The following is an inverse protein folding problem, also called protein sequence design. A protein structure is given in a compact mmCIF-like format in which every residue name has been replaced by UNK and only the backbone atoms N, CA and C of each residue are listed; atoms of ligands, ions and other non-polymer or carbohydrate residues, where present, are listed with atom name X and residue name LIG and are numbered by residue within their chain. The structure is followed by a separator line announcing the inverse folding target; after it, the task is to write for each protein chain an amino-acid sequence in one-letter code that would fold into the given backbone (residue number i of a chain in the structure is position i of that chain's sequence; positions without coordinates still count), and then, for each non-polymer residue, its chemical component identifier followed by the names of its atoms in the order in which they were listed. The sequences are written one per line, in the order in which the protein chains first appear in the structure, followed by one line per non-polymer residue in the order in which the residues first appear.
data_IF_568537742090
#
_entry.id   IF_568537742090
#
_cell.length_a   1.000
_cell.length_b   1.000
_cell.length_c   1.000
_cell.angle_alpha   90.00
_cell.angle_beta   90.00
_cell.angle_gamma   90.00
#
_symmetry.space_group_name_H-M   'P 1'
#
loop_
_entity.id
_entity.type
_entity.pdbx_description
1 polymer ?
#
# COMPACT_ATOMS: atom_id res chain seq x y z
N UNK A 1 -0.31 -4.49 -9.52
CA UNK A 1 -0.86 -5.54 -9.80
C UNK A 1 -0.16 -7.06 -10.21
N UNK A 2 1.20 -6.73 -10.42
CA UNK A 2 2.20 -7.49 -10.41
C UNK A 2 2.18 -8.47 -9.19
N UNK A 3 1.68 -8.23 -7.90
CA UNK A 3 1.73 -9.16 -7.07
C UNK A 3 0.15 -9.78 -6.58
N UNK A 4 -0.66 -9.46 -7.05
CA UNK A 4 -2.10 -10.16 -7.13
C UNK A 4 -1.79 -11.38 -8.39
N UNK A 5 -2.02 -12.31 -7.92
CA UNK A 5 -2.15 -13.61 -8.41
C UNK A 5 -3.39 -13.35 -9.43
N UNK A 6 -3.04 -13.29 -11.01
CA UNK A 6 -4.16 -12.67 -11.87
C UNK A 6 -4.91 -14.42 -11.96
N UNK A 7 -4.84 -15.01 -11.56
CA UNK A 7 -5.61 -16.16 -12.18
C UNK A 7 -6.77 -16.23 -10.47
N UNK A 8 -6.64 -15.20 -9.67
CA UNK A 8 -7.60 -14.88 -8.51
C UNK A 8 -8.89 -14.59 -8.70
N UNK A 9 -10.30 -14.99 -8.73
CA UNK A 9 -11.18 -14.18 -9.15
C UNK A 9 -11.42 -13.58 -7.99
N UNK A 10 -11.91 -12.42 -7.62
CA UNK A 10 -12.81 -11.56 -6.74
C UNK A 10 -13.22 -12.76 -5.60
N UNK A 11 -13.88 -13.70 -6.78
CA UNK A 11 -14.69 -14.29 -4.90
C UNK A 11 -14.16 -15.00 -4.77
N UNK A 12 -13.20 -16.06 -4.87
CA UNK A 12 -12.16 -16.75 -4.31
C UNK A 12 -11.04 -16.06 -3.28
N UNK A 13 -10.71 -14.51 -3.45
CA UNK A 13 -10.81 -13.74 -2.06
C UNK A 13 -11.14 -13.36 -1.31
N UNK A 14 -12.37 -13.44 -1.64
CA UNK A 14 -13.35 -12.81 -0.54
C UNK A 14 -13.86 -14.09 0.51
N UNK A 15 -13.66 -15.11 -0.72
CA UNK A 15 -14.01 -16.65 0.31
C UNK A 15 -13.59 -16.46 1.59
N UNK A 16 -12.35 -15.73 1.25
CA UNK A 16 -10.83 -16.22 2.27
C UNK A 16 -11.41 -14.79 3.91
N UNK A 17 -11.73 -13.79 3.15
CA UNK A 17 -11.80 -12.83 3.92
C UNK A 17 -12.69 -11.79 3.38
N UNK A 18 -14.27 -12.59 3.87
CA UNK A 18 -15.41 -11.65 3.75
C UNK A 18 -15.79 -11.08 5.16
N UNK A 19 -15.16 -11.04 6.43
CA UNK A 19 -15.63 -10.88 7.33
C UNK A 19 -15.75 -9.39 7.73
N UNK A 20 -17.00 -9.07 8.19
CA UNK A 20 -16.72 -7.21 8.54
C UNK A 20 -17.07 -6.61 6.68
N UNK A 21 -16.94 -7.46 5.92
CA UNK A 21 -16.81 -6.81 4.19
C UNK A 21 -18.91 -6.30 3.89
N UNK A 22 -19.17 -5.61 3.47
CA UNK A 22 -20.34 -5.66 2.46
C UNK A 22 -20.26 -5.44 1.25
N UNK A 23 -20.28 -6.26 0.20
CA UNK A 23 -20.34 -6.71 -1.23
C UNK A 23 -21.58 -5.85 -2.15
N UNK A 24 -21.30 -4.84 -2.74
CA UNK A 24 -22.21 -4.17 -3.85
C UNK A 24 -21.45 -4.43 -5.30
N UNK A 25 -22.47 -5.15 -5.73
CA UNK A 25 -22.61 -5.83 -7.49
C UNK A 25 -23.79 -5.54 -7.78
N UNK A 26 -23.68 -5.71 -9.39
CA UNK A 26 -24.52 -5.79 -10.57
C UNK A 26 -24.07 -7.11 -11.34
N UNK A 27 -23.59 -7.72 -11.68
CA UNK A 27 -23.24 -8.67 -11.56
C UNK A 27 -23.55 -9.95 -11.34
N UNK A 28 -24.65 -10.73 -12.08
CA UNK A 28 -25.40 -11.93 -11.57
C UNK A 28 -24.70 -13.11 -11.11
N UNK A 29 -23.24 -13.42 -12.36
CA UNK A 29 -22.51 -14.62 -12.08
C UNK A 29 -21.41 -14.10 -10.85
N UNK A 30 -21.75 -13.21 -10.10
CA UNK A 30 -20.87 -12.79 -9.14
C UNK A 30 -21.59 -13.19 -7.69
N UNK A 31 -22.71 -12.63 -7.55
CA UNK A 31 -23.54 -12.89 -7.21
C UNK A 31 -23.96 -14.06 -6.67
N UNK A 32 -24.42 -14.98 -7.74
CA UNK A 32 -24.35 -16.87 -7.46
C UNK A 32 -23.01 -17.25 -6.87
N UNK A 33 -21.28 -16.97 -6.76
CA UNK A 33 -20.06 -16.75 -6.67
C UNK A 33 -20.71 -16.69 -4.83
N UNK A 34 -20.81 -15.28 -5.15
CA UNK A 34 -20.64 -14.87 -3.28
C UNK A 34 -21.69 -15.23 -2.55
N UNK A 35 -22.89 -16.05 -2.54
CA UNK A 35 -24.32 -16.30 -1.89
C UNK A 35 -23.48 -18.33 -1.28
N UNK A 36 -22.63 -18.54 -1.54
CA UNK A 36 -22.36 -19.60 -1.57
C UNK A 36 -21.76 -19.92 -0.42
N UNK A 37 -21.16 -18.59 -0.07
CA UNK A 37 -20.27 -18.62 1.20
C UNK A 37 -20.11 -16.82 2.13
N UNK A 38 -21.11 -16.31 1.72
CA UNK A 38 -21.41 -14.80 2.44
C UNK A 38 -22.82 -15.10 2.50
N UNK A 39 -23.55 -14.17 3.11
CA UNK A 39 -24.73 -14.14 3.88
C UNK A 39 -25.71 -12.76 2.75
N UNK A 40 -26.58 -12.89 2.73
CA UNK A 40 -27.95 -12.24 1.79
C UNK A 40 -27.81 -10.64 2.65
N UNK A 41 -27.26 -10.63 4.11
CA UNK A 41 -27.20 -9.15 4.76
C UNK A 41 -25.91 -8.70 4.53
N UNK A 42 -24.97 -9.30 3.58
CA UNK A 42 -23.50 -8.52 3.76
C UNK A 42 -23.71 -8.05 2.14
N UNK A 43 -25.07 -8.86 0.98
CA UNK A 43 -25.03 -8.56 -0.66
C UNK A 43 -25.72 -7.78 -0.92
N UNK A 44 -25.51 -6.93 -1.71
CA UNK A 44 -26.48 -5.20 -2.05
C UNK A 44 -26.21 -5.54 -3.70
N UNK A 45 -27.42 -5.17 -4.48
CA UNK A 45 -27.05 -5.12 -5.69
C UNK A 45 -26.85 -3.08 -6.05
N UNK A 46 -25.70 -2.87 -6.75
CA UNK A 46 -25.20 -1.73 -7.37
C UNK A 46 -26.28 -1.19 -8.38
N UNK A 47 -26.63 0.40 -8.03
CA UNK A 47 -27.23 0.80 -8.90
C UNK A 47 -26.26 2.43 -9.02
N UNK A 48 -25.95 2.64 -10.32
CA UNK A 48 -24.44 3.90 -10.57
C UNK A 48 -25.13 4.43 -11.71
N UNK A 49 -24.77 5.49 -11.97
CA UNK A 49 -24.84 6.25 -13.06
C UNK A 49 -24.68 5.58 -14.06
N UNK A 50 -25.76 5.27 -15.33
CA UNK A 50 -26.14 5.25 -16.80
C UNK A 50 -26.20 3.66 -16.76
N UNK A 51 -27.22 3.32 -15.60
CA UNK A 51 -27.23 1.88 -15.35
C UNK A 51 -29.48 2.58 -15.46
N UNK A 52 -29.86 1.30 -15.87
CA UNK A 52 -31.29 1.68 -15.92
C UNK A 52 -31.98 0.72 -14.99
N UNK A 53 -32.64 1.71 -13.98
CA UNK A 53 -33.98 1.47 -13.22
C UNK A 53 -34.20 0.28 -12.53
N UNK A 54 -34.67 0.08 -14.09
CA UNK A 54 -36.04 -1.29 -14.06
C UNK A 54 -34.75 -2.31 -14.23
N UNK A 55 -33.51 -2.28 -14.63
CA UNK A 55 -33.05 -3.31 -14.47
C UNK A 55 -32.13 -4.16 -13.31
N UNK A 56 -31.54 -2.91 -12.59
CA UNK A 56 -31.50 -2.84 -11.66
C UNK A 56 -32.73 -3.60 -10.51
N UNK A 57 -33.67 -3.21 -10.65
CA UNK A 57 -34.65 -3.39 -10.00
C UNK A 57 -35.66 -5.03 -10.24
N UNK A 58 -35.49 -5.51 -11.68
CA UNK A 58 -35.70 -6.99 -11.91
C UNK A 58 -34.62 -8.12 -11.42
N UNK A 59 -33.28 -7.50 -11.16
CA UNK A 59 -32.38 -7.93 -10.20
C UNK A 59 -32.46 -8.57 -9.03
N UNK A 60 -32.68 -7.25 -8.30
CA UNK A 60 -33.22 -7.07 -6.71
C UNK A 60 -34.68 -7.92 -6.51
N UNK A 61 -35.26 -7.98 -7.81
CA UNK A 61 -36.59 -8.88 -7.23
C UNK A 61 -36.07 -10.43 -7.06
N UNK A 62 -35.74 -10.67 -8.08
CA UNK A 62 -34.58 -11.92 -8.62
C UNK A 62 -34.04 -12.51 -7.78
N UNK A 63 -33.52 -12.04 -7.19
CA UNK A 63 -32.34 -12.32 -6.05
C UNK A 63 -32.84 -11.99 -4.38
N UNK A 64 -33.84 -11.41 -4.36
CA UNK A 64 -34.77 -10.55 -3.18
C UNK A 64 -33.63 -10.13 -2.12
N UNK A 65 -32.74 -9.16 -2.69
CA UNK A 65 -31.41 -8.35 -2.32
C UNK A 65 -31.97 -7.12 -2.58
N UNK A 66 -31.22 -6.00 -1.74
CA UNK A 66 -31.86 -4.73 -1.75
C UNK A 66 -31.00 -3.80 -2.54
N UNK A 67 -31.39 -2.89 -3.14
CA UNK A 67 -30.14 -1.96 -3.77
C UNK A 67 -29.94 -0.73 -2.93
N UNK A 68 -28.80 -0.46 -3.19
CA UNK A 68 -27.73 0.50 -3.11
C UNK A 68 -27.39 1.40 -3.94
N UNK A 69 -27.45 2.64 -4.22
CA UNK A 69 -27.11 3.53 -5.21
C UNK A 69 -25.73 4.22 -4.98
N UNK A 70 -25.25 3.83 -5.66
CA UNK A 70 -23.61 4.48 -5.75
C UNK A 70 -23.37 5.43 -6.36
N UNK A 71 -22.35 6.41 -6.37
CA UNK A 71 -21.71 7.44 -7.58
C UNK A 71 -20.73 6.80 -8.86
N UNK A 72 -20.67 5.85 -8.04
CA UNK A 72 -18.79 5.01 -9.10
C UNK A 72 -18.50 6.76 -9.15
N UNK A 73 -17.85 7.71 -8.59
CA UNK A 73 -17.15 8.74 -8.08
C UNK A 73 -15.73 8.40 -9.00
N UNK A 74 -15.38 9.41 -10.02
CA UNK A 74 -14.33 9.76 -10.53
C UNK A 74 -13.57 10.98 -10.67
N UNK A 75 -14.12 12.01 -9.91
CA UNK A 75 -13.89 13.31 -9.83
C UNK A 75 -14.91 13.66 -8.95
N UNK A 76 -14.63 15.36 -8.83
CA UNK A 76 -15.05 16.04 -7.27
C UNK A 76 -16.32 16.38 -7.93
N UNK A 77 -16.09 17.61 -9.05
CA UNK A 77 -17.38 18.40 -9.39
C UNK A 77 -17.59 18.24 -11.21
N UNK A 78 -18.17 18.58 -11.62
CA UNK A 78 -18.74 18.00 -13.23
C UNK A 78 -17.78 18.89 -14.34
N UNK A 79 -16.92 19.98 -14.09
CA UNK A 79 -15.93 20.63 -14.68
C UNK A 79 -14.66 19.93 -14.98
N UNK A 80 -14.40 18.92 -13.90
CA UNK A 80 -13.00 17.86 -13.58
C UNK A 80 -13.35 16.84 -14.63
N UNK A 81 -14.22 16.94 -15.42
CA UNK A 81 -14.58 15.78 -16.35
C UNK A 81 -13.22 15.76 -17.53
N UNK A 82 -13.12 17.12 -17.92
CA UNK A 82 -11.98 17.41 -19.32
C UNK A 82 -10.61 17.00 -18.37
N UNK A 83 -10.48 17.31 -17.03
CA UNK A 83 -9.31 17.02 -16.38
C UNK A 83 -9.04 15.58 -16.31
N UNK A 84 -10.11 14.75 -16.11
CA UNK A 84 -10.65 13.59 -16.02
C UNK A 84 -10.04 12.61 -17.38
N UNK A 85 -10.69 13.52 -18.81
CA UNK A 85 -9.93 12.78 -20.06
C UNK A 85 -8.78 13.14 -20.07
N UNK A 86 -8.13 14.16 -19.72
CA UNK A 86 -6.60 14.00 -19.88
C UNK A 86 -6.41 13.34 -18.90
N UNK A 87 -6.43 12.59 -17.97
CA UNK A 87 -5.56 12.11 -16.75
C UNK A 87 -5.70 10.31 -17.91
N UNK A 88 -6.63 10.54 -18.54
CA UNK A 88 -7.26 9.28 -19.36
C UNK A 88 -5.96 8.93 -20.03
N UNK A 89 -6.21 10.24 -20.97
CA UNK A 89 -5.09 10.46 -22.15
C UNK A 89 -3.48 9.96 -21.73
N UNK A 90 -3.23 10.69 -20.60
CA UNK A 90 -2.06 10.83 -20.14
C UNK A 90 -1.58 8.73 -19.68
N UNK A 91 -2.64 8.95 -18.89
CA UNK A 91 -2.47 7.31 -18.42
C UNK A 91 -2.30 6.43 -20.01
N UNK A 92 -2.89 6.30 -20.90
CA UNK A 92 -3.14 5.47 -22.07
C UNK A 92 -1.85 5.68 -23.13
N UNK A 93 -0.87 6.82 -22.52
CA UNK A 93 -0.12 7.50 -23.65
C UNK A 93 -0.53 7.96 -25.12
N UNK A 94 -1.82 8.28 -25.26
CA UNK A 94 -2.24 8.59 -26.26
C UNK A 94 -3.08 10.41 -26.22
N UNK A 95 -3.70 10.75 -27.08
CA UNK A 95 -3.94 12.15 -27.17
C UNK A 95 -5.42 12.13 -27.13
N UNK A 96 -6.23 13.53 -26.54
CA UNK A 96 -7.40 13.21 -26.26
C UNK A 96 -8.08 12.85 -27.58
N UNK A 97 -7.54 13.45 -28.87
CA UNK A 97 -8.37 13.00 -30.01
C UNK A 97 -8.72 11.84 -30.59
N UNK A 98 -7.49 10.67 -29.75
CA UNK A 98 -7.69 9.53 -29.61
C UNK A 98 -8.12 8.32 -28.89
N UNK A 99 -9.05 8.88 -27.73
CA UNK A 99 -9.52 8.16 -26.89
C UNK A 99 -10.79 7.66 -27.09
N UNK A 100 -11.18 6.74 -26.85
CA UNK A 100 -12.10 6.25 -27.62
C UNK A 100 -13.73 6.13 -26.04
N UNK A 101 -14.83 6.38 -26.42
CA UNK A 101 -15.50 5.56 -25.77
C UNK A 101 -15.25 4.53 -24.78
N UNK A 102 -15.35 4.76 -23.31
CA UNK A 102 -15.05 3.36 -22.69
C UNK A 102 -13.55 3.59 -21.78
N UNK A 103 -12.93 4.56 -22.67
CA UNK A 103 -11.43 4.56 -21.95
C UNK A 103 -11.54 5.80 -20.56
N UNK A 104 -12.93 6.99 -20.77
CA UNK A 104 -12.74 7.52 -19.23
C UNK A 104 -14.50 7.44 -19.51
N UNK A 105 -14.58 8.07 -17.98
CA UNK A 105 -16.20 7.73 -17.65
C UNK A 105 -16.83 9.32 -17.97
N UNK A 106 -18.31 9.11 -18.29
CA UNK A 106 -19.29 10.21 -18.98
C UNK A 106 -18.97 11.27 -17.55
N UNK A 107 -19.86 12.41 -18.08
CA UNK A 107 -19.41 13.55 -17.30
C UNK A 107 -20.01 13.39 -15.93
N UNK A 108 -21.26 11.98 -15.92
CA UNK A 108 -22.08 11.49 -14.85
C UNK A 108 -21.22 11.20 -13.36
N UNK A 109 -20.12 10.96 -13.61
CA UNK A 109 -19.25 10.65 -12.34
C UNK A 109 -18.68 10.89 -11.14
N UNK A 110 -19.29 12.54 -10.79
CA UNK A 110 -18.70 13.28 -9.82
C UNK A 110 -19.22 13.40 -8.53
N UNK A 111 -18.94 13.70 -7.31
CA UNK A 111 -19.00 14.13 -6.24
C UNK A 111 -20.45 14.30 -5.86
N UNK A 112 -21.67 13.47 -5.35
CA UNK A 112 -22.65 14.32 -5.85
C UNK A 112 -23.48 14.44 -3.94
N UNK A 113 -24.28 15.28 -4.08
CA UNK A 113 -24.94 15.04 -2.46
C UNK A 113 -26.15 14.22 -2.89
N UNK A 114 -26.93 14.43 -1.51
CA UNK A 114 -28.38 13.55 -1.62
C UNK A 114 -29.23 13.65 -2.41
N UNK A 115 -29.22 15.15 -2.84
CA UNK A 115 -30.32 15.94 -3.74
C UNK A 115 -30.50 15.78 -4.99
N UNK A 116 -28.86 15.55 -5.58
CA UNK A 116 -28.27 15.07 -6.84
C UNK A 116 -28.57 14.34 -7.22
N UNK A 117 -28.21 13.09 -5.65
CA UNK A 117 -28.65 11.66 -6.08
C UNK A 117 -29.88 11.34 -6.18
N UNK A 118 -30.93 12.05 -6.15
CA UNK A 118 -31.97 11.60 -6.07
C UNK A 118 -32.74 12.18 -6.97
N UNK A 119 -32.32 13.43 -7.67
CA UNK A 119 -32.62 13.60 -9.28
C UNK A 119 -32.22 12.71 -9.92
N UNK A 120 -30.65 11.93 -10.28
CA UNK A 120 -30.32 10.67 -10.83
C UNK A 120 -31.16 9.76 -10.75
N UNK A 121 -31.64 9.22 -9.59
CA UNK A 121 -32.55 8.01 -9.24
C UNK A 121 -33.51 8.12 -8.71
N UNK A 122 -34.85 9.23 -9.49
CA UNK A 122 -35.76 8.84 -9.23
C UNK A 122 -37.09 8.05 -8.71
N UNK A 123 -36.86 7.07 -9.74
CA UNK A 123 -37.76 5.62 -9.13
C UNK A 123 -36.74 5.06 -7.91
N UNK A 124 -35.87 5.41 -7.60
CA UNK A 124 -35.05 4.68 -6.93
C UNK A 124 -34.64 4.88 -5.31
N UNK A 125 -35.59 5.75 -5.25
CA UNK A 125 -35.31 6.40 -3.74
C UNK A 125 -34.73 5.81 -2.38
N UNK A 126 -35.47 4.39 -2.39
CA UNK A 126 -34.77 3.81 -1.25
C UNK A 126 -33.66 3.19 -1.61
N UNK A 127 -32.89 3.26 -2.31
CA UNK A 127 -30.95 2.79 -2.84
C UNK A 127 -30.89 3.84 -2.32
N UNK A 128 -31.22 5.04 -2.47
CA UNK A 128 -30.34 6.17 -1.83
C UNK A 128 -30.12 6.19 -0.07
N UNK A 129 -31.63 5.67 0.39
CA UNK A 129 -31.91 5.31 1.90
C UNK A 129 -30.77 4.60 2.21
N UNK A 130 -30.88 3.31 1.59
CA UNK A 130 -29.94 2.19 1.80
C UNK A 130 -28.43 2.47 1.56
N UNK A 131 -28.10 3.05 0.82
CA UNK A 131 -26.96 3.84 0.57
C UNK A 131 -26.46 4.74 2.50
N UNK A 132 -26.90 5.49 2.30
CA UNK A 132 -26.87 6.42 3.69
C UNK A 132 -27.28 4.89 4.81
N UNK A 133 -27.80 3.76 5.51
CA UNK A 133 -28.21 3.11 6.24
C UNK A 133 -26.77 1.99 6.07
N UNK A 134 -26.31 1.86 5.07
CA UNK A 134 -24.83 0.92 4.62
C UNK A 134 -23.71 1.46 5.66
N UNK A 135 -23.83 2.89 5.14
CA UNK A 135 -22.96 4.10 5.65
C UNK A 135 -22.51 3.86 7.29
N UNK A 136 -23.86 4.16 8.05
CA UNK A 136 -23.89 3.86 9.09
C UNK A 136 -23.97 2.54 9.94
N UNK A 137 -23.62 1.26 9.32
CA UNK A 137 -23.45 -0.10 9.52
C UNK A 137 -21.65 -0.04 9.83
N UNK A 138 -20.84 0.07 8.73
CA UNK A 138 -19.65 0.77 8.35
C UNK A 138 -18.93 1.04 9.74
N UNK A 139 -18.23 0.36 10.40
CA UNK A 139 -17.89 0.92 11.61
C UNK A 139 -16.26 0.54 11.64
N UNK A 140 -15.52 1.61 12.05
CA UNK A 140 -14.03 1.35 12.15
C UNK A 140 -13.32 1.09 13.74
N UNK A 141 -13.10 -0.37 13.24
CA UNK A 141 -12.49 -1.21 14.69
C UNK A 141 -11.11 -1.08 14.79
N UNK A 142 -10.27 -0.29 13.55
CA UNK A 142 -9.01 -0.50 13.85
C UNK A 142 -8.43 0.70 14.41
N UNK A 143 -7.42 0.78 15.02
CA UNK A 143 -6.79 2.21 15.84
C UNK A 143 -5.18 1.93 15.53
N UNK A 144 -4.69 3.18 14.99
CA UNK A 144 -3.29 3.47 14.65
C UNK A 144 -2.24 3.54 16.28
N UNK A 145 -3.28 3.44 17.01
CA UNK A 145 -1.82 3.52 18.45
C UNK A 145 -1.30 2.74 18.74
N UNK A 146 -1.20 0.99 18.29
CA UNK A 146 -0.55 0.33 18.62
C UNK A 146 0.39 -0.15 17.75
N UNK A 147 1.37 -0.18 17.45
CA UNK A 147 2.16 -0.65 16.36
C UNK A 147 2.71 -2.44 16.62
N UNK A 148 2.23 -2.77 15.16
CA UNK A 148 2.01 -4.14 15.24
C UNK A 148 3.85 -4.50 15.04
N UNK A 149 3.99 -5.46 15.72
CA UNK A 149 5.77 -5.97 15.34
C UNK A 149 4.99 -7.32 14.64
N UNK A 150 6.10 -8.32 13.70
CA UNK A 150 6.24 -9.35 13.14
C UNK A 150 6.20 -10.16 14.79
N UNK A 151 5.02 -10.97 14.55
CA UNK A 151 4.61 -11.44 15.81
C UNK A 151 5.39 -13.00 15.78
N UNK A 152 6.56 -12.62 17.18
CA UNK A 152 7.02 -13.48 17.37
C UNK A 152 6.91 -14.06 18.76
N UNK A 153 6.87 -15.58 19.26
CA UNK A 153 6.48 -16.01 20.85
C UNK A 153 7.32 -15.54 21.92
N UNK A 154 7.20 -15.30 22.88
CA UNK A 154 7.97 -14.99 23.68
C UNK A 154 9.40 -16.28 23.93
N UNK A 155 9.14 -17.27 23.76
CA UNK A 155 10.25 -18.02 23.31
C UNK A 155 10.99 -17.75 22.12
N UNK A 156 10.49 -17.27 21.15
CA UNK A 156 11.13 -16.60 20.18
C UNK A 156 12.08 -15.70 20.49
N UNK A 157 11.51 -14.61 21.48
CA UNK A 157 12.14 -13.54 21.71
C UNK A 157 13.89 -13.69 22.68
N UNK A 158 13.40 -14.63 23.29
CA UNK A 158 15.09 -15.18 23.88
C UNK A 158 16.36 -15.79 22.90
N UNK A 159 15.50 -16.27 21.96
CA UNK A 159 16.07 -17.32 21.14
C UNK A 159 16.64 -15.81 20.20
N UNK A 160 15.75 -15.13 19.92
CA UNK A 160 15.90 -13.93 18.35
C UNK A 160 17.52 -13.41 19.64
N UNK A 161 16.82 -12.79 20.21
CA UNK A 161 18.63 -11.97 21.42
C UNK A 161 19.53 -12.51 21.38
N UNK A 162 20.00 -13.89 21.24
CA UNK A 162 20.70 -15.07 21.32
C UNK A 162 21.23 -14.61 20.16
N UNK A 163 20.26 -14.74 19.33
CA UNK A 163 20.63 -15.24 17.46
C UNK A 163 21.50 -13.80 17.24
N UNK A 164 20.77 -12.68 17.46
CA UNK A 164 21.35 -11.12 17.29
C UNK A 164 22.73 -10.86 17.70
N UNK A 165 22.91 -11.24 19.00
CA UNK A 165 24.54 -11.19 19.64
C UNK A 165 24.92 -11.97 18.84
N UNK A 166 24.74 -13.50 18.64
CA UNK A 166 25.86 -14.09 17.58
C UNK A 166 26.13 -13.87 16.48
N UNK A 167 25.15 -12.88 15.91
CA UNK A 167 25.16 -12.57 14.12
C UNK A 167 26.09 -11.21 14.16
N UNK A 168 25.84 -10.58 15.42
CA UNK A 168 26.55 -8.88 15.75
C UNK A 168 28.14 -9.10 15.52
N UNK A 169 28.25 -10.08 16.61
CA UNK A 169 29.95 -10.34 16.77
C UNK A 169 30.61 -11.13 15.59
N UNK A 170 29.70 -12.23 15.04
CA UNK A 170 30.07 -12.42 14.06
C UNK A 170 30.41 -11.61 12.81
N UNK A 171 29.62 -10.75 12.73
CA UNK A 171 29.79 -9.92 11.90
C UNK A 171 31.27 -8.80 12.02
N UNK A 172 31.14 -8.88 13.64
CA UNK A 172 32.26 -7.97 13.85
C UNK A 172 33.70 -8.37 13.74
N UNK A 173 33.60 -9.38 13.97
CA UNK A 173 35.18 -10.26 13.16
C UNK A 173 35.00 -10.11 11.85
N UNK A 174 33.95 -9.70 10.71
CA UNK A 174 34.54 -9.58 9.43
C UNK A 174 34.47 -8.37 8.92
N UNK A 175 34.30 -7.30 9.93
CA UNK A 175 34.18 -5.86 9.50
C UNK A 175 35.67 -5.23 10.08
N UNK A 176 35.82 -5.39 11.39
CA UNK A 176 37.56 -5.20 12.07
C UNK A 176 38.30 -5.93 12.37
N UNK A 177 38.92 -5.97 11.86
CA UNK A 177 40.40 -6.75 11.94
C UNK A 177 41.05 -7.16 13.10
N UNK A 178 40.61 -5.82 14.30
CA UNK A 178 40.81 -6.34 15.49
C UNK A 178 39.37 -5.74 16.69
N UNK A 179 38.75 -6.41 17.13
CA UNK A 179 37.66 -5.53 17.68
C UNK A 179 37.82 -5.04 19.34
N UNK A 180 38.42 -3.72 19.50
CA UNK A 180 38.82 -2.81 20.74
C UNK A 180 38.06 -3.56 21.39
N UNK A 181 38.36 -2.48 22.65
CA UNK A 181 37.50 -2.64 23.96
C UNK A 181 36.03 -1.57 23.67
N UNK A 182 36.26 -0.84 22.49
CA UNK A 182 35.29 0.14 22.64
C UNK A 182 34.60 -0.30 21.92
N UNK A 183 34.66 -0.39 20.72
CA UNK A 183 33.93 -1.82 19.47
C UNK A 183 33.01 -3.19 20.37
N UNK A 184 33.79 -3.29 21.33
CA UNK A 184 32.71 -4.02 22.06
C UNK A 184 32.02 -3.61 23.07
N UNK A 185 31.78 -2.81 23.52
CA UNK A 185 31.34 -1.92 24.64
C UNK A 185 30.17 -1.30 23.46
N UNK A 186 30.21 -0.68 22.80
CA UNK A 186 29.54 -0.16 21.87
C UNK A 186 28.64 -1.36 20.96
N UNK A 187 28.66 -2.31 21.18
CA UNK A 187 28.24 -3.70 20.41
C UNK A 187 27.53 -3.73 21.17
N UNK A 188 27.77 -4.24 22.58
CA UNK A 188 27.01 -4.77 24.04
C UNK A 188 26.10 -3.07 24.30
N UNK A 189 26.54 -1.91 24.57
CA UNK A 189 25.47 -1.22 24.60
C UNK A 189 24.04 -1.38 23.64
N UNK A 190 24.16 -1.54 22.47
CA UNK A 190 23.15 -1.38 21.19
C UNK A 190 22.49 -2.67 21.22
N UNK A 191 22.67 -3.73 21.61
CA UNK A 191 22.62 -4.65 21.86
C UNK A 191 21.41 -5.10 22.98
N UNK A 192 21.88 -4.72 24.20
CA UNK A 192 21.47 -4.96 25.03
C UNK A 192 19.87 -3.60 25.27
N UNK A 193 20.35 -2.57 24.57
CA UNK A 193 18.88 -1.91 24.25
C UNK A 193 18.09 -2.16 23.03
N UNK A 194 18.35 -2.82 21.97
CA UNK A 194 17.50 -3.34 21.05
C UNK A 194 17.10 -4.49 21.70
N UNK A 195 17.51 -5.55 22.52
CA UNK A 195 17.01 -6.75 23.44
C UNK A 195 15.90 -6.15 24.22
N UNK A 196 15.87 -5.24 25.05
CA UNK A 196 15.19 -4.71 25.94
C UNK A 196 14.16 -4.10 25.11
N UNK A 197 14.17 -3.45 24.29
CA UNK A 197 12.99 -2.65 23.85
C UNK A 197 11.96 -3.82 22.66
N UNK A 198 12.64 -5.41 22.99
CA UNK A 198 12.19 -6.10 22.24
C UNK A 198 12.32 -6.36 20.40
N UNK A 199 13.23 -5.72 19.80
CA UNK A 199 13.18 -5.11 18.67
C UNK A 199 14.32 -6.73 17.88
N UNK A 200 15.40 -7.10 18.18
CA UNK A 200 15.92 -8.23 17.80
C UNK A 200 15.54 -8.95 16.80
N UNK A 201 14.05 -9.13 16.95
CA UNK A 201 13.16 -10.36 15.81
C UNK A 201 13.55 -9.21 14.40
N UNK A 202 13.26 -7.94 14.78
CA UNK A 202 13.18 -6.99 13.94
C UNK A 202 14.59 -6.68 12.90
N UNK A 203 15.41 -6.62 13.63
CA UNK A 203 17.10 -6.69 13.31
C UNK A 203 17.35 -8.00 12.32
N UNK A 204 16.90 -8.82 13.19
CA UNK A 204 17.12 -10.07 12.20
C UNK A 204 16.20 -10.54 11.07
N UNK A 205 14.91 -9.99 10.98
CA UNK A 205 14.08 -9.70 9.49
C UNK A 205 14.71 -8.96 8.49
N UNK A 206 15.28 -7.85 8.65
CA UNK A 206 16.39 -7.17 7.94
C UNK A 206 17.12 -7.71 7.59
N UNK A 207 18.42 -8.44 8.45
CA UNK A 207 19.35 -8.72 8.20
C UNK A 207 19.00 -10.28 7.22
N UNK A 208 18.22 -11.08 7.10
CA UNK A 208 17.87 -12.00 6.35
C UNK A 208 17.51 -11.57 5.02
N UNK A 209 16.70 -10.63 5.34
CA UNK A 209 16.49 -9.61 3.31
C UNK A 209 17.80 -9.21 2.51
N UNK A 210 18.15 -8.31 3.84
CA UNK A 210 20.07 -8.15 3.16
C UNK A 210 20.93 -9.20 2.93
N UNK A 211 20.41 -10.04 3.48
CA UNK A 211 21.47 -11.44 2.47
C UNK A 211 21.30 -12.39 1.55
N UNK A 212 20.43 -11.43 0.78
CA UNK A 212 19.52 -11.83 -0.07
C UNK A 212 20.40 -11.05 -1.65
N UNK A 213 20.94 -10.22 -1.38
CA UNK A 213 21.53 -9.26 -2.39
C UNK A 213 23.15 -9.07 -2.08
N UNK A 214 24.15 -8.30 -3.58
CA UNK A 214 25.44 -8.84 -3.08
C UNK A 214 25.95 -7.11 -2.51
N UNK A 215 25.01 -6.71 -2.17
CA UNK A 215 24.97 -4.98 -1.45
C UNK A 215 24.02 -3.93 -1.39
N UNK A 216 23.84 -3.63 -0.15
CA UNK A 216 22.83 -2.48 0.80
C UNK A 216 23.63 -1.30 1.06
N UNK A 217 22.58 -0.44 1.04
CA UNK A 217 23.04 0.58 1.69
C UNK A 217 21.86 1.29 2.61
N UNK A 218 22.12 1.12 3.97
CA UNK A 218 21.66 1.26 5.04
C UNK A 218 21.54 3.14 5.01
N UNK A 219 20.39 3.79 5.19
CA UNK A 219 20.04 4.80 5.31
C UNK A 219 19.63 5.02 6.41
N UNK A 220 19.27 6.28 6.96
CA UNK A 220 18.90 7.39 8.01
C UNK A 220 19.65 7.24 9.09
N UNK A 221 18.93 7.10 10.18
CA UNK A 221 19.59 6.90 11.45
C UNK A 221 20.18 5.42 12.07
N UNK A 222 19.78 4.41 11.16
CA UNK A 222 20.24 3.21 11.23
C UNK A 222 21.80 3.26 10.70
N UNK A 223 22.13 4.04 10.28
CA UNK A 223 23.35 3.64 9.84
C UNK A 223 24.14 4.41 10.92
N UNK A 224 23.74 4.94 12.04
CA UNK A 224 24.46 5.23 13.21
C UNK A 224 24.70 3.97 14.10
N UNK A 225 23.78 2.90 13.80
CA UNK A 225 24.57 1.54 14.58
C UNK A 225 25.46 0.39 14.29
N UNK A 226 26.00 0.01 15.38
CA UNK A 226 27.15 -0.48 15.03
C UNK A 226 26.55 -2.23 14.70
N UNK A 227 25.48 -2.49 15.43
CA UNK A 227 24.93 -3.58 15.10
C UNK A 227 24.22 -3.76 14.03
N UNK A 228 23.60 -2.80 13.24
CA UNK A 228 23.46 -2.68 11.87
C UNK A 228 24.49 -2.22 11.20
N UNK A 229 25.61 -2.01 11.42
CA UNK A 229 27.25 -2.36 10.44
C UNK A 229 27.42 -3.99 10.39
N UNK A 230 27.53 -4.52 11.53
CA UNK A 230 27.62 -5.97 11.63
C UNK A 230 27.29 -6.85 11.04
N UNK A 231 25.71 -6.51 10.75
CA UNK A 231 24.80 -7.40 10.26
C UNK A 231 24.26 -6.74 8.82
N UNK A 232 25.25 -6.32 8.23
CA UNK A 232 25.67 -5.79 6.70
C UNK A 232 24.33 -5.16 6.29
N UNK A 233 23.87 -4.79 7.01
CA UNK A 233 22.56 -3.54 7.39
C UNK A 233 23.04 -2.38 5.97
N UNK A 234 24.16 -1.70 6.77
CA UNK A 234 24.43 -0.75 6.65
C UNK A 234 26.33 -1.05 6.19
N UNK A 235 27.15 0.58 5.25
CA UNK A 235 28.48 -0.07 5.08
C UNK A 235 28.74 1.48 5.57
N UNK A 236 28.54 1.87 6.51
CA UNK A 236 28.77 2.95 7.03
C UNK A 236 29.50 2.66 8.64
N UNK A 237 30.77 2.72 8.86
CA UNK A 237 31.43 2.36 10.07
C UNK A 237 30.91 3.60 11.11
N UNK A 238 30.04 3.09 11.84
CA UNK A 238 29.85 4.64 12.77
C UNK A 238 30.82 4.43 13.93
N UNK A 239 31.63 3.89 14.31
CA UNK A 239 32.86 4.06 14.84
C UNK A 239 33.94 4.88 14.40
N UNK A 240 34.43 4.75 13.26
CA UNK A 240 34.90 4.75 12.11
C UNK A 240 34.55 6.85 12.44
N UNK A 241 33.09 7.10 11.91
CA UNK A 241 32.68 8.70 11.98
C UNK A 241 31.84 9.00 13.14
N UNK A 242 32.11 8.07 13.85
CA UNK A 242 31.92 9.30 15.27
C UNK A 242 30.36 9.27 15.21
N UNK A 243 29.45 8.29 14.49
CA UNK A 243 28.04 8.18 14.71
C UNK A 243 27.47 7.98 15.73
N UNK A 244 26.26 8.91 16.35
CA UNK A 244 25.64 8.55 17.49
C UNK A 244 24.59 7.88 17.36
N UNK A 245 24.42 6.52 18.24
CA UNK A 245 23.44 5.59 18.05
C UNK A 245 22.32 6.09 18.62
N UNK A 246 22.08 6.95 19.39
CA UNK A 246 20.61 7.42 20.47
C UNK A 246 20.17 8.10 19.08
N UNK A 247 20.64 8.51 18.37
CA UNK A 247 19.43 9.21 17.75
C UNK A 247 18.35 7.99 16.71
N UNK A 248 18.81 7.13 16.64
CA UNK A 248 18.38 5.67 16.40
C UNK A 248 17.69 5.22 17.29
N UNK A 249 17.98 4.58 18.16
CA UNK A 249 17.53 4.26 19.19
C UNK A 249 17.54 4.90 20.63
N UNK A 250 17.15 5.08 21.56
CA UNK A 250 17.51 5.74 22.75
C UNK A 250 16.75 5.28 23.94
N UNK A 251 16.66 4.90 25.17
CA UNK A 251 15.63 4.49 26.33
C UNK A 251 14.66 4.68 26.42
N UNK A 252 14.46 6.20 26.11
CA UNK A 252 12.66 7.08 26.36
C UNK A 252 12.06 7.06 25.27
N UNK A 253 12.82 6.25 24.11
CA UNK A 253 12.10 6.31 22.43
C UNK A 253 10.89 4.85 22.58
N UNK A 254 9.57 5.20 22.35
CA UNK A 254 8.69 4.21 22.50
C UNK A 254 8.59 3.60 21.02
N UNK A 255 8.34 4.28 19.74
CA UNK A 255 8.25 3.83 18.82
C UNK A 255 9.47 2.95 17.70
N UNK A 256 8.89 1.96 17.11
CA UNK A 256 9.88 1.53 16.44
C UNK A 256 10.44 1.89 15.44
N UNK A 257 12.24 2.34 15.70
CA UNK A 257 12.87 2.21 14.22
C UNK A 257 12.48 2.10 13.06
N UNK A 258 12.65 3.03 11.92
CA UNK A 258 12.95 3.05 10.52
C UNK A 258 14.17 2.46 10.31
N UNK A 259 14.20 1.15 9.70
CA UNK A 259 15.16 1.00 8.93
C UNK A 259 15.18 1.14 7.36
N UNK A 260 15.61 2.02 6.88
CA UNK A 260 16.12 2.52 5.49
C UNK A 260 16.70 1.82 4.40
N UNK A 261 16.56 0.85 3.51
CA UNK A 261 17.19 0.24 2.52
C UNK A 261 17.22 0.18 1.43
N UNK A 262 18.29 0.82 0.76
CA UNK A 262 18.78 1.02 -0.87
C UNK A 262 19.41 -0.26 -1.09
N UNK A 263 18.65 -0.93 -2.11
CA UNK A 263 19.04 -2.63 -3.02
C UNK A 263 19.74 -1.85 -4.83
N UNK A 264 20.79 -2.44 -5.06
CA UNK A 264 20.39 -2.53 -6.77
C UNK A 264 19.22 -2.92 -7.43
N UNK A 265 19.64 -1.81 -8.15
CA UNK A 265 17.91 -1.61 -9.04
C UNK A 265 18.32 -3.11 -10.14
N UNK A 266 19.15 -3.54 -10.22
CA UNK A 266 18.67 -4.68 -11.14
C UNK A 266 18.77 -6.10 -10.01
N UNK A 267 18.37 -5.99 -9.08
CA UNK A 267 18.25 -6.98 -7.80
C UNK A 267 16.78 -6.54 -7.11
N UNK A 268 16.18 -6.10 -7.66
CA UNK A 268 14.84 -5.53 -6.94
C UNK A 268 13.77 -6.57 -6.78
N UNK A 269 13.27 -6.88 -8.19
CA UNK A 269 12.21 -7.95 -8.19
C UNK A 269 12.69 -9.32 -7.79
N UNK A 270 13.77 -9.61 -7.43
CA UNK A 270 13.88 -10.59 -6.69
C UNK A 270 13.78 -10.62 -5.47
N UNK A 271 14.85 -9.31 -4.05
CA UNK A 271 14.24 -9.42 -3.18
C UNK A 271 12.60 -9.19 -3.09
N UNK A 272 12.29 -8.35 -3.70
CA UNK A 272 10.61 -8.45 -3.37
C UNK A 272 9.88 -9.54 -3.68
N UNK A 273 10.13 -10.44 -4.24
CA UNK A 273 9.53 -11.91 -4.53
C UNK A 273 10.17 -12.64 -3.51
N UNK A 274 11.43 -12.60 -2.99
CA UNK A 274 11.53 -13.29 -1.93
C UNK A 274 10.97 -13.37 -0.68
N UNK A 275 10.56 -11.27 -0.02
CA UNK A 275 10.17 -10.92 1.05
C UNK A 275 8.82 -11.32 0.76
N UNK A 276 7.53 -11.21 -0.10
CA UNK A 276 6.39 -11.73 -0.35
C UNK A 276 6.75 -13.59 -0.23
N UNK A 277 7.13 -14.29 -0.76
CA UNK A 277 7.02 -15.82 -0.62
C UNK A 277 7.52 -15.91 0.57
N UNK A 278 8.49 -15.40 1.34
CA UNK A 278 8.77 -15.48 2.75
C UNK A 278 7.68 -15.31 3.57
N UNK A 279 7.17 -13.48 3.84
CA UNK A 279 6.80 -13.74 4.55
C UNK A 279 5.28 -13.56 4.95
N UNK A 280 4.97 -13.28 3.35
CA UNK A 280 3.37 -13.59 3.09
C UNK A 280 2.89 -11.80 2.94
N UNK A 281 1.64 -11.90 2.07
CA UNK A 281 1.05 -11.29 1.87
C UNK A 281 0.43 -10.06 2.49
N UNK A 282 0.06 -11.15 3.70
CA UNK A 282 -0.58 -10.30 5.18
C UNK A 282 0.36 -9.61 5.91
N UNK A 283 1.45 -9.81 5.57
CA UNK A 283 3.06 -8.86 6.07
C UNK A 283 3.64 -8.44 5.77
N UNK A 284 3.29 -7.72 4.27
CA UNK A 284 4.35 -7.35 3.05
C UNK A 284 3.51 -6.41 2.46
N UNK A 285 3.35 -5.27 2.21
CA UNK A 285 3.12 -4.34 1.18
C UNK A 285 4.21 -3.43 0.50
N UNK A 286 3.64 -3.45 -0.91
CA UNK A 286 4.08 -2.49 -1.56
C UNK A 286 4.25 -0.92 -1.14
N UNK A 287 4.28 0.50 -0.85
CA UNK A 287 3.64 1.64 -0.90
C UNK A 287 3.04 2.37 -1.69
N UNK A 288 1.85 2.67 -1.65
CA UNK A 288 0.83 3.27 -2.50
C UNK A 288 1.19 4.35 -2.69
N UNK A 289 1.84 4.89 -3.77
CA UNK A 289 2.40 6.36 -3.96
C UNK A 289 1.54 7.44 -5.12
N UNK A 290 1.12 8.51 -4.59
CA UNK A 290 0.76 9.23 -5.59
C UNK A 290 1.52 10.23 -6.32
N UNK A 291 1.76 10.18 -7.42
CA UNK A 291 2.07 10.95 -8.19
C UNK A 291 1.89 12.13 -8.45
N UNK A 292 2.59 13.42 -7.65
CA UNK A 292 1.81 14.47 -8.18
C UNK A 292 2.81 15.14 -9.43
N UNK A 293 2.13 15.49 -10.55
CA UNK A 293 3.16 16.56 -11.55
C UNK A 293 3.49 17.42 -10.92
N UNK A 294 4.34 17.82 -10.86
CA UNK A 294 5.05 19.00 -11.47
C UNK A 294 4.65 20.07 -12.26
N UNK A 295 4.72 21.48 -12.16
CA UNK A 295 4.44 22.25 -12.91
C UNK A 295 4.88 22.05 -14.35
N UNK A 296 6.22 21.93 -14.84
CA UNK A 296 6.70 21.73 -15.97
C UNK A 296 6.33 20.12 -16.41
N UNK A 297 6.31 19.01 -15.73
CA UNK A 297 6.04 17.98 -16.19
C UNK A 297 4.30 18.03 -16.64
N UNK A 298 3.45 18.72 -15.63
CA UNK A 298 2.36 18.78 -16.32
C UNK A 298 2.23 19.42 -17.60
N UNK A 299 2.79 20.79 -18.07
CA UNK A 299 2.76 21.26 -18.87
C UNK A 299 3.65 20.28 -20.16
N UNK A 300 4.01 19.44 -19.85
CA UNK A 300 4.69 18.56 -20.74
C UNK A 300 3.48 17.07 -21.46
N UNK A 301 3.30 16.83 -19.95
CA UNK A 301 2.43 15.77 -19.97
C UNK A 301 1.07 16.41 -20.66
N UNK A 302 0.52 17.46 -20.42
CA UNK A 302 -0.75 17.86 -21.37
C UNK A 302 -0.50 18.49 -22.40
N UNK A 303 0.56 18.80 -22.67
CA UNK A 303 1.24 19.68 -24.45
C UNK A 303 0.77 17.93 -25.06
N UNK A 304 1.56 16.77 -24.72
CA UNK A 304 1.52 15.28 -25.42
C UNK A 304 0.27 15.09 -26.02
N UNK A 305 -0.59 15.18 -24.40
CA UNK A 305 -2.01 14.53 -25.05
C UNK A 305 -2.79 15.74 -25.47
N UNK A 306 -2.35 16.84 -26.05
CA UNK A 306 -2.91 18.02 -27.29
C UNK A 306 -2.31 17.86 -28.46
N UNK A 307 -1.26 16.85 -28.31
CA UNK A 307 -0.53 16.77 -29.81
C UNK A 307 0.40 17.32 -30.13
N UNK A 308 0.81 18.83 -28.63
CA UNK A 308 2.16 19.50 -29.14
C UNK A 308 3.37 18.97 -29.49
N UNK A 309 4.41 19.27 -30.54
CA UNK A 309 5.58 18.64 -30.77
C UNK A 309 6.79 18.92 -29.41
N UNK A 310 7.85 17.90 -29.48
CA UNK A 310 8.68 18.29 -28.24
C UNK A 310 9.07 19.65 -28.52
N UNK A 311 9.54 20.52 -29.38
CA UNK A 311 9.81 21.84 -29.89
C UNK A 311 8.63 22.63 -29.44
N UNK A 312 7.78 22.60 -29.74
CA UNK A 312 6.71 23.39 -28.75
C UNK A 312 6.62 23.33 -27.70
N UNK A 313 6.76 21.93 -26.82
CA UNK A 313 6.35 22.07 -25.40
C UNK A 313 7.85 22.68 -24.63
N UNK A 314 9.02 22.09 -25.11
CA UNK A 314 10.21 22.86 -24.60
C UNK A 314 10.43 24.50 -24.80
N UNK A 315 9.51 24.97 -25.83
CA UNK A 315 9.64 26.65 -25.56
C UNK A 315 8.77 26.96 -24.78
N UNK A 316 7.93 26.41 -23.88
CA UNK A 316 7.07 27.12 -23.28
C UNK A 316 7.54 26.45 -21.87
N UNK A 317 8.35 25.03 -21.23
CA UNK A 317 8.93 24.73 -20.19
C UNK A 317 10.49 24.84 -19.97
N UNK A 318 10.75 26.19 -20.46
CA UNK A 318 12.29 26.89 -20.55
C UNK A 318 11.60 27.62 -19.57
#
# INVERSE_FOLDING_TARGET
DYYINPNRSVADILKQRSDGLFVLTYYPSLLEKLRSFMSDTQLFIELRPGMKERAVQKLSKKYKLEIVATGDIYFQDPEDHETHKILRAINKNTTLKHLKDGDYKSADHWFRNESAMARLFPNSLDAINNSHYLGKRCKREWSFVNTIFPGLSLKDTYHSNKKLRDYAYQGAMVRYDKITDDIKQRIDYEINLITQKGFAPYFLIVRDIVSQTRSTIGRGSAAASIVSYCLFITQVDPIKYNLFFDRFIHPERIDMPDIDIDFPWDERDNILNYVFKKYGDDRTAMVSNQVFLKPRSAIREVGKVYGLSNEQIKSVTK
#
